data_IF_657215530007
#
_entry.id   IF_657215530007
#
_cell.length_a   1.000
_cell.length_b   1.000
_cell.length_c   1.000
_cell.angle_alpha   90.00
_cell.angle_beta   90.00
_cell.angle_gamma   90.00
#
_symmetry.space_group_name_H-M   'P 1'
#
loop_
_entity.id
_entity.type
_entity.pdbx_description
1 polymer ?
#
# COMPACT_ATOMS: atom_id res chain seq x y z
N UNK A 1 24.39 8.79 14.63
CA UNK A 1 23.02 8.66 13.43
C UNK A 1 22.67 7.48 12.97
N UNK A 2 21.97 6.45 13.10
CA UNK A 2 21.88 5.53 11.95
C UNK A 2 21.50 6.10 10.75
N UNK A 3 22.30 5.42 9.72
CA UNK A 3 21.44 5.86 8.40
C UNK A 3 20.12 6.17 7.84
N UNK A 4 19.33 6.93 7.68
CA UNK A 4 18.34 7.13 7.75
C UNK A 4 17.62 5.96 6.27
N UNK A 5 17.35 5.30 7.09
CA UNK A 5 16.32 4.12 5.38
C UNK A 5 15.62 4.77 4.66
N UNK A 6 15.87 4.28 3.32
CA UNK A 6 15.05 5.23 2.42
C UNK A 6 13.79 4.54 2.67
N UNK A 7 12.62 5.52 2.63
CA UNK A 7 10.89 4.56 2.86
C UNK A 7 11.25 4.42 0.76
N UNK A 8 9.81 3.38 1.02
CA UNK A 8 9.46 2.16 -0.16
C UNK A 8 8.97 3.44 -0.94
N UNK A 9 8.80 4.56 -1.38
CA UNK A 9 8.57 5.96 -2.24
C UNK A 9 10.05 6.04 -2.61
N UNK A 10 11.08 6.41 -1.37
CA UNK A 10 12.23 6.62 -1.93
C UNK A 10 12.91 6.10 -2.93
N UNK A 11 12.55 4.46 -2.55
CA UNK A 11 13.36 3.21 -2.79
C UNK A 11 12.82 3.07 -4.65
N UNK A 12 11.47 3.37 -4.65
CA UNK A 12 10.75 3.02 -5.90
C UNK A 12 11.33 4.10 -7.21
N UNK A 13 11.12 5.57 -6.41
CA UNK A 13 12.24 6.61 -7.15
C UNK A 13 12.76 5.93 -8.00
N UNK A 14 13.97 5.71 -6.99
CA UNK A 14 15.41 5.20 -7.67
C UNK A 14 15.62 4.47 -8.45
N UNK A 15 14.47 3.10 -8.32
CA UNK A 15 14.91 2.15 -8.82
C UNK A 15 14.08 2.13 -10.56
N UNK A 16 13.20 3.35 -10.35
CA UNK A 16 12.98 3.51 -11.60
C UNK A 16 13.54 4.85 -12.47
N UNK A 17 14.61 5.56 -11.97
CA UNK A 17 15.59 6.09 -12.74
C UNK A 17 16.70 5.20 -13.17
N UNK A 18 17.14 4.13 -12.32
CA UNK A 18 17.89 3.67 -12.81
C UNK A 18 17.35 2.35 -13.90
N UNK A 19 16.08 1.86 -14.00
CA UNK A 19 15.47 1.07 -15.36
C UNK A 19 15.23 2.00 -16.63
N UNK A 20 14.94 3.49 -15.98
CA UNK A 20 15.31 4.12 -17.18
C UNK A 20 17.20 4.75 -18.15
N UNK A 21 17.76 4.63 -16.95
CA UNK A 21 19.30 4.56 -17.35
C UNK A 21 19.66 3.00 -17.94
N UNK A 22 19.47 2.18 -17.23
CA UNK A 22 19.38 0.90 -18.21
C UNK A 22 18.69 0.34 -19.69
N UNK A 23 17.59 0.68 -19.34
CA UNK A 23 16.89 1.01 -21.19
C UNK A 23 17.67 1.77 -21.66
N UNK A 24 18.08 3.09 -21.08
CA UNK A 24 19.15 3.49 -22.30
C UNK A 24 20.93 3.35 -22.28
N UNK A 25 20.68 1.64 -21.91
CA UNK A 25 22.39 1.36 -22.53
C UNK A 25 23.55 1.69 -21.76
N UNK A 26 22.96 3.31 -21.18
CA UNK A 26 23.71 3.89 -20.19
C UNK A 26 24.67 3.32 -18.39
N UNK A 27 25.87 3.25 -18.12
CA UNK A 27 26.39 2.72 -17.07
C UNK A 27 26.58 3.77 -16.47
N UNK A 28 26.64 3.56 -14.75
CA UNK A 28 26.47 4.78 -14.23
C UNK A 28 27.46 6.05 -13.85
N UNK A 29 28.70 5.20 -14.59
CA UNK A 29 29.66 6.46 -14.45
C UNK A 29 29.13 7.64 -15.80
N UNK A 30 29.11 6.64 -16.88
CA UNK A 30 28.34 7.78 -18.21
C UNK A 30 27.15 8.55 -17.59
N UNK A 31 26.33 8.28 -17.04
CA UNK A 31 25.09 8.95 -16.70
C UNK A 31 25.69 10.40 -15.37
N UNK A 32 27.09 9.24 -14.65
CA UNK A 32 27.15 10.77 -14.11
C UNK A 32 27.89 11.57 -14.54
N UNK A 33 28.99 11.52 -15.61
CA UNK A 33 29.69 12.61 -16.56
C UNK A 33 28.71 13.36 -17.34
N UNK A 34 27.98 12.86 -17.47
CA UNK A 34 26.62 13.99 -18.50
C UNK A 34 25.63 14.58 -17.32
N UNK A 35 25.44 14.33 -15.90
CA UNK A 35 24.98 15.48 -15.41
C UNK A 35 25.93 15.96 -14.17
N UNK A 36 27.46 16.14 -14.66
CA UNK A 36 28.22 16.91 -14.09
C UNK A 36 28.17 16.12 -12.56
N UNK A 37 28.44 14.86 -12.24
CA UNK A 37 28.33 14.75 -10.74
C UNK A 37 29.21 13.31 -10.83
N UNK A 38 29.32 12.53 -9.43
CA UNK A 38 30.25 11.36 -9.85
C UNK A 38 29.40 10.17 -9.39
N UNK A 39 30.00 9.08 -9.70
CA UNK A 39 29.47 7.49 -9.59
C UNK A 39 28.51 7.63 -8.47
N UNK A 40 29.16 7.52 -7.54
CA UNK A 40 28.75 7.67 -5.61
C UNK A 40 27.47 8.65 -5.95
N UNK A 41 27.52 9.09 -6.37
CA UNK A 41 26.26 10.32 -6.27
C UNK A 41 24.88 9.25 -7.05
N UNK A 42 25.09 9.22 -8.56
CA UNK A 42 24.09 8.50 -9.14
C UNK A 42 23.73 7.33 -8.03
N UNK A 43 24.90 6.50 -7.77
CA UNK A 43 24.25 4.84 -7.32
C UNK A 43 23.17 5.36 -5.88
N UNK A 44 23.69 6.34 -5.16
CA UNK A 44 23.11 6.86 -4.08
C UNK A 44 21.08 7.19 -4.46
N UNK A 45 21.18 8.44 -5.41
CA UNK A 45 19.70 8.27 -5.96
C UNK A 45 19.29 7.24 -6.67
N UNK A 46 19.90 6.39 -7.10
CA UNK A 46 19.33 5.05 -7.51
C UNK A 46 19.08 4.14 -6.50
N UNK A 47 19.31 4.11 -5.31
CA UNK A 47 19.47 3.51 -4.36
C UNK A 47 18.31 4.16 -3.39
N UNK A 48 17.67 5.45 -3.70
CA UNK A 48 16.71 6.22 -3.17
C UNK A 48 17.45 6.78 -1.38
N UNK A 49 18.66 6.82 -1.43
CA UNK A 49 19.40 7.57 -0.10
C UNK A 49 19.75 8.98 -0.55
N UNK A 50 19.68 9.10 -1.88
CA UNK A 50 19.67 10.63 -2.22
C UNK A 50 18.95 11.28 -2.92
N UNK A 51 18.34 12.53 -2.57
CA UNK A 51 17.26 13.46 -3.29
C UNK A 51 17.98 13.85 -4.47
N UNK A 52 17.05 14.59 -5.68
CA UNK A 52 17.53 14.85 -6.78
C UNK A 52 16.42 16.13 -6.92
N UNK A 53 16.75 17.27 -7.83
CA UNK A 53 16.40 18.23 -7.97
C UNK A 53 14.92 18.30 -9.02
N UNK A 54 14.52 18.82 -9.47
CA UNK A 54 13.37 18.13 -10.26
C UNK A 54 13.81 18.87 -11.67
N UNK A 55 14.70 19.97 -11.99
CA UNK A 55 15.73 20.49 -13.16
C UNK A 55 16.72 19.42 -13.08
N UNK A 56 17.18 18.70 -12.57
CA UNK A 56 18.18 17.41 -12.55
C UNK A 56 17.32 16.15 -13.02
N UNK A 57 16.75 16.09 -12.18
CA UNK A 57 15.73 14.62 -12.87
C UNK A 57 15.22 15.25 -14.66
N UNK A 58 15.10 16.08 -14.89
CA UNK A 58 14.13 16.34 -16.26
C UNK A 58 15.50 16.26 -17.23
N UNK A 59 16.49 16.79 -16.69
CA UNK A 59 17.98 16.67 -17.38
C UNK A 59 18.26 15.05 -17.73
N UNK A 60 18.42 13.62 -16.37
CA UNK A 60 18.11 13.10 -16.88
C UNK A 60 17.51 12.23 -17.32
N UNK A 61 15.87 12.27 -17.40
CA UNK A 61 14.99 11.57 -18.46
C UNK A 61 15.50 11.80 -19.86
N UNK A 62 15.69 13.40 -20.27
CA UNK A 62 16.21 13.71 -21.87
C UNK A 62 17.53 13.21 -22.21
N UNK A 63 18.55 13.03 -20.77
CA UNK A 63 19.98 11.62 -21.23
C UNK A 63 19.21 10.37 -21.75
N UNK A 64 18.39 9.76 -20.48
CA UNK A 64 18.18 8.75 -20.86
C UNK A 64 16.75 8.32 -22.28
N UNK A 65 16.78 9.56 -22.85
CA UNK A 65 15.68 9.06 -24.01
C UNK A 65 14.43 8.98 -23.97
N UNK A 66 14.45 9.51 -22.50
CA UNK A 66 12.73 9.07 -21.70
C UNK A 66 11.70 9.69 -22.27
N UNK A 67 10.62 9.11 -23.11
CA UNK A 67 9.77 9.70 -24.00
C UNK A 67 8.36 9.76 -23.54
N UNK A 68 8.08 8.75 -22.28
CA UNK A 68 6.89 9.24 -21.18
C UNK A 68 7.06 10.18 -20.64
N UNK A 69 5.96 10.72 -20.97
CA UNK A 69 6.07 12.84 -20.57
C UNK A 69 5.08 12.10 -19.06
N UNK A 70 4.42 11.42 -18.93
CA UNK A 70 3.58 10.85 -17.76
C UNK A 70 3.92 10.24 -16.33
N UNK A 71 5.48 9.68 -16.54
CA UNK A 71 6.23 9.23 -16.44
C UNK A 71 7.17 10.26 -15.59
N UNK A 72 7.89 10.87 -16.54
CA UNK A 72 8.66 11.88 -16.04
C UNK A 72 7.76 12.85 -15.44
N UNK A 73 6.64 13.65 -15.42
CA UNK A 73 5.95 14.36 -14.48
C UNK A 73 5.80 13.52 -13.55
N UNK A 74 5.35 12.88 -12.97
CA UNK A 74 5.04 12.04 -11.76
C UNK A 74 6.29 11.84 -11.01
N UNK A 75 7.47 11.60 -11.87
CA UNK A 75 9.00 11.50 -10.92
C UNK A 75 8.88 13.04 -10.96
N UNK A 76 8.53 13.87 -11.19
CA UNK A 76 9.31 15.43 -11.51
C UNK A 76 8.51 15.43 -9.42
N UNK A 77 7.06 15.26 -9.34
CA UNK A 77 6.58 15.16 -8.29
C UNK A 77 6.48 14.61 -6.97
N UNK A 78 7.80 13.78 -7.33
CA UNK A 78 8.59 13.02 -6.12
C UNK A 78 9.42 13.85 -5.84
N UNK A 79 10.25 15.01 -6.66
CA UNK A 79 11.39 15.75 -6.28
C UNK A 79 11.24 16.56 -5.29
N UNK A 80 11.80 18.10 -4.82
CA UNK A 80 11.62 18.57 -3.87
C UNK A 80 11.97 18.71 -2.44
N UNK A 81 12.32 17.46 -2.12
CA UNK A 81 12.48 17.45 -0.72
C UNK A 81 10.83 16.65 0.17
N UNK A 82 11.12 15.72 1.37
CA UNK A 82 10.45 15.13 2.05
C UNK A 82 9.56 16.57 2.32
N UNK A 83 8.19 16.74 2.77
CA UNK A 83 7.42 17.40 3.54
C UNK A 83 6.69 16.64 4.72
N UNK A 84 7.21 17.52 5.93
CA UNK A 84 6.30 16.86 7.08
C UNK A 84 4.52 16.06 6.68
N UNK A 85 5.08 14.93 6.88
CA UNK A 85 3.31 14.48 6.77
C UNK A 85 3.01 13.75 8.16
N UNK A 86 1.71 13.49 8.35
CA UNK A 86 1.05 12.76 9.55
C UNK A 86 1.88 11.70 9.93
N UNK A 87 2.56 10.96 9.25
CA UNK A 87 2.98 9.72 9.53
C UNK A 87 4.19 10.18 10.56
N UNK A 88 4.73 11.35 10.26
CA UNK A 88 5.67 11.52 10.66
C UNK A 88 5.97 11.46 12.24
N UNK A 89 4.90 11.58 12.58
CA UNK A 89 4.95 11.48 14.17
C UNK A 89 5.06 10.67 15.11
N UNK A 90 4.74 9.07 14.36
CA UNK A 90 5.02 7.72 14.57
C UNK A 90 6.42 7.61 14.09
N UNK A 91 7.01 8.24 13.45
CA UNK A 91 8.73 7.71 13.40
C UNK A 91 9.66 7.09 14.95
N UNK A 92 10.25 5.78 14.63
CA UNK A 92 10.76 6.07 15.96
C UNK A 92 9.95 4.82 16.91
N UNK A 93 8.56 5.08 16.77
CA UNK A 93 7.49 4.68 17.48
C UNK A 93 6.76 3.34 17.20
N UNK A 94 6.69 3.43 15.54
CA UNK A 94 6.03 2.05 15.18
C UNK A 94 6.91 1.63 14.63
N UNK A 95 7.17 0.01 13.84
CA UNK A 95 8.27 -0.26 12.62
C UNK A 95 8.11 0.24 11.18
N UNK A 96 8.72 0.45 11.09
CA UNK A 96 9.25 1.36 9.98
C UNK A 96 8.23 0.94 8.46
N UNK A 97 7.93 -0.42 8.34
CA UNK A 97 7.24 -1.06 6.94
C UNK A 97 5.96 -0.46 7.39
N UNK A 98 5.38 0.03 8.59
CA UNK A 98 4.00 0.67 8.95
C UNK A 98 4.01 1.64 7.93
N UNK A 99 5.37 2.79 8.03
CA UNK A 99 5.13 4.27 7.90
C UNK A 99 5.42 4.15 6.18
N UNK A 100 6.17 3.28 6.06
CA UNK A 100 5.63 2.72 4.48
C UNK A 100 4.99 2.80 3.84
N UNK A 101 3.57 1.38 4.36
CA UNK A 101 2.53 1.64 3.94
C UNK A 101 1.66 2.56 4.31
N UNK A 102 2.17 3.73 4.75
CA UNK A 102 0.80 5.20 5.29
C UNK A 102 1.33 5.78 4.30
N UNK A 103 2.86 5.62 3.60
CA UNK A 103 2.97 6.80 2.71
C UNK A 103 2.52 6.24 1.00
N UNK A 104 2.84 4.85 0.98
CA UNK A 104 2.16 4.34 -0.20
C UNK A 104 0.69 4.72 -0.37
N UNK A 105 -0.25 4.57 0.68
CA UNK A 105 -1.27 4.71 0.84
C UNK A 105 -1.63 6.35 0.53
N UNK A 106 -0.91 6.80 1.09
CA UNK A 106 -1.48 8.43 1.17
C UNK A 106 -1.15 9.36 -0.34
N UNK A 107 0.12 8.53 -0.94
CA UNK A 107 0.29 9.28 -2.57
C UNK A 107 -0.56 8.13 -3.70
N UNK A 108 -1.24 7.04 -3.16
CA UNK A 108 -1.71 6.26 -4.54
C UNK A 108 -3.12 7.23 -5.16
N UNK A 109 -3.07 6.72 -5.97
CA UNK A 109 -5.00 7.20 -6.98
C UNK A 109 -6.05 6.51 -6.56
N UNK A 110 -5.38 4.86 -6.09
CA UNK A 110 -6.72 3.99 -6.01
C UNK A 110 -5.55 2.88 -5.20
N UNK A 111 -6.53 2.67 -4.38
CA UNK A 111 -6.35 1.08 -3.93
C UNK A 111 -7.20 0.27 -4.32
N UNK A 112 -6.31 -1.12 -4.03
CA UNK A 112 -6.94 -2.54 -4.46
C UNK A 112 -6.72 -3.34 -3.56
N UNK A 113 -7.72 -4.80 -3.06
CA UNK A 113 -6.90 -5.02 -1.47
C UNK A 113 -8.18 -6.31 -2.06
N UNK A 114 -7.28 -7.63 -1.54
CA UNK A 114 -7.79 -8.86 -1.08
C UNK A 114 -7.26 -9.83 -0.03
N UNK A 115 -8.12 -9.54 0.41
CA UNK A 115 -8.07 -10.10 2.49
C UNK A 115 -9.02 -11.65 2.76
N UNK A 116 -8.33 -12.34 2.91
CA UNK A 116 -8.61 -13.87 3.59
C UNK A 116 -8.51 -14.52 4.84
N UNK A 117 -7.20 -13.43 5.41
CA UNK A 117 -7.92 -13.87 6.83
C UNK A 117 -7.58 -12.80 8.08
N UNK A 118 -7.84 -11.78 7.73
CA UNK A 118 -8.38 -10.62 8.44
C UNK A 118 -9.29 -9.61 7.50
N UNK A 119 -9.71 -8.41 8.43
CA UNK A 119 -10.24 -7.47 7.62
C UNK A 119 -9.46 -6.63 7.11
N UNK A 120 -9.57 -5.48 6.16
CA UNK A 120 -8.64 -4.60 5.61
C UNK A 120 -8.51 -4.00 6.82
N UNK A 121 -7.11 -3.13 7.11
CA UNK A 121 -6.63 -2.31 8.09
C UNK A 121 -7.09 -1.30 8.32
N UNK A 122 -7.89 -0.30 6.28
CA UNK A 122 -8.39 0.92 6.41
C UNK A 122 -10.02 1.05 7.04
N UNK A 123 -10.47 -0.04 7.32
CA UNK A 123 -11.78 -0.41 7.69
C UNK A 123 -11.73 -1.22 9.11
N UNK A 124 -10.62 -1.23 10.31
CA UNK A 124 -10.85 -1.81 11.30
C UNK A 124 -11.13 -0.99 12.21
N UNK A 125 -12.14 -1.28 13.09
CA UNK A 125 -12.47 -0.56 14.56
C UNK A 125 -11.35 -0.75 15.62
N UNK A 126 -11.15 0.50 16.54
CA UNK A 126 -10.48 0.33 17.54
C UNK A 126 -9.79 -0.84 18.27
N UNK A 127 -11.30 -1.36 18.53
CA UNK A 127 -11.05 -2.80 19.50
C UNK A 127 -10.61 -3.77 18.79
N UNK A 128 -11.13 -3.98 17.53
CA UNK A 128 -10.59 -5.33 16.33
C UNK A 128 -9.48 -5.20 16.18
N UNK A 129 -8.58 -3.85 15.65
CA UNK A 129 -7.47 -3.41 15.47
C UNK A 129 -6.23 -3.62 16.68
N UNK A 130 -6.82 -3.45 17.83
CA UNK A 130 -6.32 -3.53 19.28
C UNK A 130 -6.86 -5.46 19.41
N UNK A 131 -7.31 -6.02 19.41
CA UNK A 131 -7.39 -7.43 19.51
C UNK A 131 -6.45 -8.04 18.43
N UNK A 132 -6.44 -7.81 17.31
CA UNK A 132 -5.75 -8.08 16.45
C UNK A 132 -3.99 -8.76 16.90
N UNK A 133 -3.73 -7.31 17.55
CA UNK A 133 -2.21 -7.06 17.67
C UNK A 133 -1.91 -7.32 18.92
N UNK A 134 -2.98 -7.84 19.63
CA UNK A 134 -2.53 -8.38 21.55
C UNK A 134 -2.91 -9.98 20.82
N UNK A 135 -2.46 -10.67 19.86
CA UNK A 135 -2.10 -11.89 19.22
C UNK A 135 -0.76 -11.84 18.99
N UNK A 136 0.01 -10.96 18.41
CA UNK A 136 1.25 -11.01 17.74
C UNK A 136 2.25 -11.17 18.39
N UNK A 137 3.29 -12.08 18.39
CA UNK A 137 4.23 -13.32 18.99
C UNK A 137 5.17 -12.79 18.79
N UNK A 138 6.28 -12.39 19.45
CA UNK A 138 6.34 -12.75 20.98
C UNK A 138 5.41 -11.21 20.99
N UNK A 139 4.36 -11.32 22.71
CA UNK A 139 3.49 -10.50 23.05
C UNK A 139 4.25 -8.85 23.09
N UNK A 140 3.53 -7.89 22.23
CA UNK A 140 4.24 -6.66 22.12
C UNK A 140 3.52 -6.41 23.72
N UNK A 141 4.70 -4.56 24.06
CA UNK A 141 4.45 -4.20 24.93
C UNK A 141 2.76 -3.43 25.21
N UNK A 142 2.08 -3.12 26.06
CA UNK A 142 0.76 -2.22 25.38
C UNK A 142 0.84 -1.13 25.18
N UNK A 143 2.00 -0.05 25.67
CA UNK A 143 2.32 0.94 24.83
C UNK A 143 2.49 0.68 23.47
N UNK A 144 2.90 0.19 22.59
CA UNK A 144 3.50 -0.30 21.59
C UNK A 144 1.76 -0.86 20.83
N UNK A 145 1.19 -1.77 21.31
CA UNK A 145 0.23 -1.79 20.83
C UNK A 145 -0.69 -0.89 20.39
N UNK A 146 -1.12 0.45 21.44
CA UNK A 146 -1.62 1.47 21.11
C UNK A 146 -1.43 2.53 20.37
N UNK A 147 0.22 2.36 20.06
CA UNK A 147 0.46 3.72 19.22
C UNK A 147 0.27 2.69 17.56
N UNK A 148 0.21 1.24 17.56
CA UNK A 148 -0.19 0.84 16.38
C UNK A 148 -1.43 0.74 16.27
N UNK A 149 -2.28 1.02 17.42
CA UNK A 149 -3.71 1.17 17.18
C UNK A 149 -3.91 2.96 16.49
N UNK A 150 -3.57 3.36 17.32
CA UNK A 150 -3.42 5.14 16.70
C UNK A 150 -3.42 5.05 15.92
N UNK A 151 -1.92 4.38 15.25
CA UNK A 151 -1.19 4.91 13.92
C UNK A 151 -2.23 4.06 12.76
N UNK A 152 -3.18 2.85 13.13
CA UNK A 152 -4.49 2.65 11.63
C UNK A 152 -5.08 3.16 11.58
N UNK A 153 -5.96 3.79 12.67
CA UNK A 153 -6.92 4.53 12.79
C UNK A 153 -6.09 5.81 11.78
N UNK A 154 -5.39 6.55 12.41
CA UNK A 154 -4.88 7.49 11.61
C UNK A 154 -4.82 7.53 10.07
N UNK A 155 -4.96 6.37 9.52
CA UNK A 155 -4.54 5.58 8.16
C UNK A 155 -5.60 6.11 7.30
N UNK A 156 -7.10 6.14 8.23
CA UNK A 156 -8.24 5.77 7.90
C UNK A 156 -8.73 7.14 7.25
N UNK A 157 -7.94 8.41 7.43
CA UNK A 157 -7.89 9.32 6.47
C UNK A 157 -8.13 9.76 5.26
N UNK A 158 -7.01 8.74 4.50
CA UNK A 158 -6.64 8.14 3.09
C UNK A 158 -8.21 8.13 2.54
N UNK A 159 -9.61 7.52 2.95
CA UNK A 159 -10.59 7.21 2.75
C UNK A 159 -11.30 8.69 3.07
N UNK A 160 -11.17 9.53 4.11
CA UNK A 160 -12.21 10.55 4.37
C UNK A 160 -11.91 11.64 4.47
N UNK A 161 -10.37 11.99 3.85
CA UNK A 161 -9.83 13.14 4.35
C UNK A 161 -10.24 14.32 2.48
N UNK A 162 -9.84 15.69 2.63
CA UNK A 162 -10.19 16.38 1.36
C UNK A 162 -10.22 15.62 0.04
N UNK A 163 -9.43 14.62 -0.23
CA UNK A 163 -9.19 14.07 -1.41
C UNK A 163 -9.34 12.69 -1.18
N UNK A 164 -10.66 11.82 -1.20
CA UNK A 164 -10.78 10.61 -0.60
C UNK A 164 -10.53 9.99 -1.82
N UNK A 165 -9.44 8.38 -1.19
CA UNK A 165 -9.11 7.45 -2.60
C UNK A 165 -10.03 6.96 -2.71
N UNK A 166 -10.16 6.28 -4.46
CA UNK A 166 -11.19 5.23 -4.79
C UNK A 166 -10.95 3.86 -3.75
N UNK A 167 -11.60 3.40 -3.15
CA UNK A 167 -11.16 2.01 -2.65
C UNK A 167 -11.54 0.43 -3.09
N UNK A 168 -11.18 -0.23 -3.57
CA UNK A 168 -12.13 -1.21 -3.91
C UNK A 168 -11.52 -2.93 -2.89
N UNK A 169 -12.06 -3.22 -2.05
CA UNK A 169 -11.77 -4.54 -1.37
C UNK A 169 -12.54 -5.50 -1.52
N UNK A 170 -11.56 -7.00 -2.11
CA UNK A 170 -12.46 -8.13 -1.82
C UNK A 170 -11.80 -8.84 -0.58
N UNK A 171 -13.21 -9.61 0.23
CA UNK A 171 -12.84 -9.95 1.75
C UNK A 171 -13.26 -11.53 1.37
N UNK A 172 -12.84 -12.68 1.42
CA UNK A 172 -12.91 -13.95 1.51
C UNK A 172 -14.26 -14.05 3.07
N UNK A 173 -14.98 -15.04 2.58
CA UNK A 173 -15.82 -15.16 3.65
C UNK A 173 -15.05 -15.71 5.14
N UNK A 174 -14.15 -16.05 5.50
CA UNK A 174 -13.11 -16.79 6.64
C UNK A 174 -12.62 -15.18 6.72
N UNK A 175 -12.72 -14.08 6.49
CA UNK A 175 -11.78 -12.95 7.12
C UNK A 175 -13.13 -12.55 8.00
N UNK A 176 -14.54 -12.65 7.39
CA UNK A 176 -15.81 -11.84 7.75
C UNK A 176 -15.91 -12.72 9.30
N UNK A 177 -15.58 -13.90 9.19
CA UNK A 177 -16.10 -14.89 10.33
C UNK A 177 -15.15 -14.94 11.51
N UNK A 178 -14.16 -14.60 11.11
CA UNK A 178 -13.05 -14.69 12.16
C UNK A 178 -13.32 -13.84 13.49
N UNK A 179 -13.15 -14.50 14.58
CA UNK A 179 -13.74 -13.60 15.53
C UNK A 179 -12.78 -12.58 16.33
N UNK A 180 -11.91 -11.74 15.86
CA UNK A 180 -10.74 -11.61 16.13
C UNK A 180 -11.43 -10.24 17.78
N UNK A 181 -10.97 -10.23 18.98
CA UNK A 181 -12.12 -9.59 20.12
C UNK A 181 -13.18 -10.42 20.45
N UNK A 182 -13.73 -12.00 19.93
CA UNK A 182 -15.27 -12.07 20.37
C UNK A 182 -15.74 -11.60 19.59
N UNK A 183 -17.20 -12.53 19.77
CA UNK A 183 -18.44 -12.12 19.22
C UNK A 183 -18.81 -10.62 19.37
N UNK A 184 -18.99 -9.80 20.18
CA UNK A 184 -19.27 -8.79 20.09
C UNK A 184 -18.62 -7.48 19.36
N UNK A 185 -17.18 -7.75 19.58
CA UNK A 185 -16.21 -6.71 19.06
C UNK A 185 -16.28 -6.71 17.06
N UNK A 186 -16.71 -8.14 16.61
CA UNK A 186 -17.14 -8.73 15.67
C UNK A 186 -18.05 -8.26 14.73
N UNK A 187 -19.52 -8.19 15.83
CA UNK A 187 -20.27 -7.46 15.37
C UNK A 187 -20.26 -6.22 15.30
N UNK A 188 -19.63 -5.63 16.09
CA UNK A 188 -19.07 -4.34 16.27
C UNK A 188 -18.55 -3.66 14.60
N UNK A 189 -17.48 -4.30 14.20
CA UNK A 189 -16.31 -4.73 13.43
C UNK A 189 -17.52 -4.51 11.71
N UNK A 190 -18.26 -5.54 11.90
CA UNK A 190 -19.17 -5.89 10.84
C UNK A 190 -20.32 -4.83 10.40
N UNK A 191 -20.75 -4.18 11.33
CA UNK A 191 -21.30 -2.93 10.84
C UNK A 191 -21.17 -1.61 10.41
N UNK A 192 -19.46 -1.43 11.01
CA UNK A 192 -18.72 -0.41 10.76
C UNK A 192 -18.03 -0.70 9.56
N UNK A 193 -17.97 -2.00 8.97
CA UNK A 193 -18.15 -2.28 7.64
C UNK A 193 -18.71 -2.05 6.73
N UNK A 194 -20.33 -2.37 7.35
CA UNK A 194 -21.15 -1.92 6.27
C UNK A 194 -21.26 0.35 6.26
N UNK A 195 -21.38 0.40 7.26
CA UNK A 195 -21.36 2.02 7.13
C UNK A 195 -20.43 2.34 6.27
N UNK A 196 -18.91 2.20 6.79
CA UNK A 196 -18.04 2.15 5.49
C UNK A 196 -18.30 2.31 3.75
N UNK A 197 -18.78 0.95 3.61
CA UNK A 197 -19.71 0.37 2.35
C UNK A 197 -20.68 1.38 1.85
N UNK A 198 -20.99 2.73 2.46
CA UNK A 198 -21.73 3.83 1.68
C UNK A 198 -21.32 4.29 0.86
N UNK A 199 -20.22 4.62 1.90
CA UNK A 199 -19.42 5.94 0.69
C UNK A 199 -19.21 5.41 -0.88
N UNK A 200 -18.98 6.54 -1.51
CA UNK A 200 -19.49 6.49 -2.90
C UNK A 200 -17.96 6.38 -3.29
N UNK A 201 -16.52 6.49 -2.94
CA UNK A 201 -15.17 5.73 -3.03
C UNK A 201 -14.82 4.68 -2.41
N UNK A 202 -15.45 3.88 -1.80
CA UNK A 202 -15.74 2.30 -1.36
C UNK A 202 -16.33 1.15 -2.32
N UNK A 203 -15.59 0.63 -2.76
CA UNK A 203 -16.95 -1.04 -2.85
C UNK A 203 -15.79 -2.13 -2.18
N UNK A 204 -16.85 -2.75 -1.16
CA UNK A 204 -16.34 -4.21 -0.76
C UNK A 204 -16.92 -5.40 -1.48
N UNK A 205 -16.40 -6.10 -1.86
CA UNK A 205 -17.01 -7.33 -2.22
C UNK A 205 -16.73 -8.49 -1.84
N UNK A 206 -17.28 -9.72 -1.75
CA UNK A 206 -17.16 -10.46 -0.79
C UNK A 206 -17.14 -11.77 -1.74
N UNK A 207 -15.93 -13.12 -1.37
CA UNK A 207 -16.06 -14.44 -1.82
C UNK A 207 -16.96 -15.43 -0.75
N UNK A 208 -17.68 -15.74 -0.57
CA UNK A 208 -18.13 -16.92 -0.17
C UNK A 208 -17.72 -17.76 -0.37
N UNK A 209 -17.62 -18.82 0.89
CA UNK A 209 -17.12 -20.29 0.56
C UNK A 209 -17.08 -21.16 -0.36
N UNK A 210 -18.67 -21.16 -0.87
CA UNK A 210 -19.69 -21.74 -1.96
C UNK A 210 -18.86 -21.58 -3.18
N UNK A 211 -18.35 -20.16 -3.09
CA UNK A 211 -17.65 -20.45 -4.46
C UNK A 211 -16.15 -21.27 -4.44
N UNK A 212 -16.08 -21.93 -3.85
CA UNK A 212 -14.50 -22.83 -4.03
C UNK A 212 -13.64 -21.81 -3.75
N UNK A 213 -12.67 -22.54 -4.77
CA UNK A 213 -11.24 -22.17 -5.04
C UNK A 213 -11.35 -20.83 -5.97
N UNK A 214 -10.58 -19.60 -5.66
CA UNK A 214 -10.52 -18.46 -6.73
C UNK A 214 -8.87 -17.86 -6.92
N UNK A 215 -8.58 -17.06 -7.72
CA UNK A 215 -7.21 -16.46 -7.68
C UNK A 215 -6.87 -16.18 -6.30
N UNK A 216 -5.52 -15.80 -5.63
CA UNK A 216 -4.88 -15.81 -4.79
C UNK A 216 -5.63 -16.31 -3.24
N UNK A 217 -6.52 -17.26 -3.33
CA UNK A 217 -6.86 -18.07 -2.18
C UNK A 217 -5.72 -18.25 -0.95
N UNK A 218 -5.56 -17.31 -0.01
CA UNK A 218 -4.25 -17.87 1.13
C UNK A 218 -3.58 -16.76 0.48
N UNK A 219 -3.99 -15.56 -0.25
CA UNK A 219 -3.11 -13.91 -0.14
C UNK A 219 -3.63 -13.26 0.63
N UNK A 220 -3.29 -12.31 1.15
CA UNK A 220 -3.29 -10.78 1.39
C UNK A 220 -2.63 -9.55 0.94
N UNK A 221 -3.36 -9.03 0.14
CA UNK A 221 -2.55 -8.23 -0.17
C UNK A 221 -2.93 -6.93 -0.45
N UNK A 222 -2.46 -5.84 -0.16
CA UNK A 222 -2.94 -4.30 -0.89
C UNK A 222 -1.99 -3.81 -2.04
N UNK A 223 -2.76 -3.62 -3.55
CA UNK A 223 -2.43 -2.84 -4.86
C UNK A 223 -2.61 -1.15 -4.48
N UNK A 224 -1.29 -1.36 -4.22
CA UNK A 224 -1.49 0.46 -4.17
C UNK A 224 -1.04 1.52 -6.24
N UNK A 225 -2.36 1.88 -6.73
CA UNK A 225 -2.47 2.15 -8.03
C UNK A 225 -1.62 3.83 -7.60
N UNK A 226 -0.56 3.90 -8.69
CA UNK A 226 0.22 5.09 -8.39
C UNK A 226 -0.48 6.30 -9.54
N UNK A 227 0.01 7.33 -9.87
CA UNK A 227 -0.27 8.10 -10.99
C UNK A 227 0.22 7.71 -12.02
N UNK A 228 1.14 7.35 -12.28
CA UNK A 228 1.84 6.03 -13.36
C UNK A 228 1.94 4.88 -13.06
N UNK A 229 1.46 3.76 -14.18
CA UNK A 229 1.48 2.30 -13.78
C UNK A 229 3.10 1.58 -13.61
N UNK A 230 4.28 2.70 -13.97
CA UNK A 230 5.40 2.16 -13.43
C UNK A 230 5.99 2.06 -11.99
N UNK A 231 5.37 3.34 -11.07
CA UNK A 231 5.30 3.48 -9.64
C UNK A 231 4.02 2.81 -8.48
N UNK A 232 3.63 1.60 -9.57
CA UNK A 232 2.52 0.44 -8.97
C UNK A 232 3.20 -0.22 -7.69
N UNK A 233 2.41 -0.03 -6.32
CA UNK A 233 3.74 -0.87 -5.71
C UNK A 233 2.11 -1.68 -5.17
N UNK A 234 2.79 -3.39 -4.80
CA UNK A 234 1.78 -4.45 -4.21
C UNK A 234 2.62 -4.53 -2.77
N UNK A 235 1.75 -4.45 -1.43
CA UNK A 235 2.24 -4.64 -0.15
C UNK A 235 2.03 -6.07 -0.01
N UNK A 236 2.44 -7.29 0.74
CA UNK A 236 1.67 -8.13 1.30
C UNK A 236 2.14 -8.38 2.93
N UNK A 237 1.66 -8.51 4.19
CA UNK A 237 2.07 -8.97 5.10
C UNK A 237 2.95 -10.10 5.06
N UNK A 238 3.95 -10.58 5.86
CA UNK A 238 4.35 -11.49 5.78
C UNK A 238 5.07 -11.85 7.63
N UNK A 239 5.27 -12.86 7.93
CA UNK A 239 5.81 -13.06 9.09
C UNK A 239 7.33 -12.42 9.28
N UNK A 240 7.64 -12.31 8.55
CA UNK A 240 9.33 -11.47 8.32
C UNK A 240 9.17 -10.47 8.64
N UNK A 241 7.82 -9.62 8.29
CA UNK A 241 7.61 -8.07 8.19
C UNK A 241 6.96 -8.09 6.89
N UNK A 242 6.70 -6.92 5.99
CA UNK A 242 6.11 -5.71 5.01
C UNK A 242 7.03 -6.56 3.73
N UNK A 243 6.35 -7.05 3.06
CA UNK A 243 7.09 -7.66 1.49
C UNK A 243 6.51 -6.26 0.61
N UNK A 244 7.54 -5.71 -0.01
CA UNK A 244 6.72 -5.00 -1.41
C UNK A 244 7.28 -5.28 -2.57
N UNK A 245 6.26 -5.43 -3.77
CA UNK A 245 6.78 -5.96 -4.94
C UNK A 245 6.67 -4.43 -5.86
N UNK A 246 7.70 -4.71 -7.09
CA UNK A 246 7.76 -3.35 -7.36
C UNK A 246 7.85 -3.93 -8.70
N UNK A 247 8.27 -4.93 -9.39
CA UNK A 247 8.66 -5.40 -10.76
C UNK A 247 7.67 -5.56 -12.09
N UNK A 248 7.86 -5.02 -12.89
CA UNK A 248 6.58 -4.63 -14.11
C UNK A 248 6.04 -5.63 -14.18
N UNK A 249 6.28 -7.33 -14.06
CA UNK A 249 5.67 -8.67 -14.74
C UNK A 249 5.24 -8.66 -13.43
N UNK A 250 5.98 -8.44 -11.70
CA UNK A 250 4.91 -9.16 -10.60
C UNK A 250 3.75 -7.99 -10.83
N UNK A 251 3.58 -6.87 -11.28
CA UNK A 251 2.98 -5.70 -10.89
C UNK A 251 1.78 -6.56 -11.90
N UNK A 252 2.11 -6.78 -12.92
CA UNK A 252 1.15 -7.48 -13.94
C UNK A 252 0.00 -8.24 -13.56
N UNK A 253 1.06 -9.33 -13.67
CA UNK A 253 0.55 -10.35 -12.57
C UNK A 253 -0.65 -10.35 -11.76
N UNK A 254 0.05 -9.27 -10.59
CA UNK A 254 -0.91 -8.81 -9.52
C UNK A 254 -2.37 -7.92 -10.15
N UNK A 255 -2.19 -7.57 -11.11
CA UNK A 255 -3.09 -6.60 -11.84
C UNK A 255 -4.28 -7.76 -12.35
N UNK A 256 -3.52 -8.61 -13.24
CA UNK A 256 -4.98 -9.70 -13.58
C UNK A 256 -4.98 -10.32 -12.60
N UNK A 257 -4.65 -10.87 -11.35
CA UNK A 257 -5.07 -11.75 -10.20
C UNK A 257 -6.35 -10.79 -9.71
N UNK A 258 -6.16 -9.76 -9.75
CA UNK A 258 -6.99 -8.72 -9.05
C UNK A 258 -7.91 -8.64 -9.81
N UNK A 259 -7.86 -8.30 -11.21
CA UNK A 259 -9.58 -8.54 -12.04
C UNK A 259 -10.36 -9.68 -11.86
N UNK A 260 -9.67 -11.08 -12.00
CA UNK A 260 -10.29 -12.00 -11.70
C UNK A 260 -10.86 -12.10 -10.31
N UNK A 261 -10.43 -12.00 -9.28
CA UNK A 261 -10.94 -12.05 -8.23
C UNK A 261 -11.66 -11.00 -7.78
N UNK A 262 -12.00 -10.31 -8.50
CA UNK A 262 -13.33 -9.07 -8.42
C UNK A 262 -14.04 -9.53 -9.22
N UNK A 263 -14.07 -10.33 -10.47
CA UNK A 263 -14.99 -10.96 -11.47
C UNK A 263 -16.02 -12.46 -10.90
N UNK A 264 -14.96 -12.92 -9.72
CA UNK A 264 -15.40 -13.91 -9.49
C UNK A 264 -16.39 -13.50 -8.00
N UNK A 265 -15.97 -12.41 -7.01
CA UNK A 265 -16.57 -12.04 -6.55
C UNK A 265 -17.97 -11.69 -6.29
N UNK A 266 -19.05 -12.00 -5.04
CA UNK A 266 -20.02 -10.73 -4.89
C UNK A 266 -20.35 -9.29 -5.72
N UNK A 267 -21.42 -9.88 -6.53
CA UNK A 267 -21.98 -7.85 -6.68
C UNK A 267 -21.53 -7.33 -5.34
N UNK A 268 -21.57 -5.81 -5.52
CA UNK A 268 -21.34 -4.54 -4.38
C UNK A 268 -22.80 -5.16 -3.42
N UNK A 269 -24.15 -5.23 -4.38
CA UNK A 269 -25.08 -5.28 -3.58
C UNK A 269 -25.13 -6.34 -2.66
N UNK A 270 -25.07 -7.70 -3.29
CA UNK A 270 -24.79 -8.99 -2.67
C UNK A 270 -23.88 -9.21 -1.43
N UNK A 271 -22.91 -8.78 -1.86
CA UNK A 271 -21.78 -8.56 -0.46
C UNK A 271 -22.18 -7.68 0.61
N UNK A 272 -23.04 -6.63 0.68
CA UNK A 272 -23.41 -5.77 1.14
C UNK A 272 -24.80 -6.75 2.47
N UNK A 273 -25.12 -7.61 1.42
CA UNK A 273 -26.78 -8.17 2.46
C UNK A 273 -25.78 -9.60 2.96
N UNK A 274 -24.55 -9.92 2.21
CA UNK A 274 -23.61 -11.35 2.90
C UNK A 274 -23.02 -10.92 3.82
N UNK A 275 -22.27 -9.53 4.33
CA UNK A 275 -21.77 -9.47 5.88
C UNK A 275 -22.66 -8.82 6.37
N UNK A 276 -24.34 -8.18 6.12
CA UNK A 276 -25.37 -8.25 7.37
C UNK A 276 -26.01 -9.64 7.38
N UNK A 277 -25.80 -10.62 6.61
CA UNK A 277 -26.28 -11.65 7.19
C UNK A 277 -25.58 -12.49 8.57
N UNK A 278 -24.13 -12.10 7.71
CA UNK A 278 -23.33 -12.49 9.03
C UNK A 278 -23.48 -11.94 10.64
N UNK A 279 -23.52 -10.99 10.52
CA UNK A 279 -23.93 -9.48 11.51
C UNK A 279 -25.25 -10.42 12.08
N UNK A 280 -26.01 -10.93 12.11
CA UNK A 280 -27.39 -11.07 12.51
C UNK A 280 -26.74 -12.48 12.97
N UNK A 281 -26.04 -12.95 13.08
CA UNK A 281 -25.55 -14.55 12.97
C UNK A 281 -24.65 -14.17 14.14
N UNK A 282 -24.15 -13.19 14.64
CA UNK A 282 -23.58 -12.75 15.74
C UNK A 282 -24.56 -12.10 16.26
#
# INVERSE_FOLDING_TARGET
MAPNTPSIRQRRFGLELRRLREAAGMSAPAAASSLGTDRTNISNIEAGRYGISEERLRRLASIYECNDEDLVETLAAMTGGRKASWWDEYRGKVPPGLLDISEIEHHAVRLRTVQTSHLPGLFQTEEHARAMFDLIVPRLPRLEVELRVAHRLARQTVLTGDAPKPYTGVIHESALRMQFGGREVTRAQLRHLLEENERDNVTLLVIPFANGGFPMAGDSILYTVAANPHLDTVHMDSPAGPLFFDSPTQLENFRMRLDLVEQVALTAKKSTDFIRGIAKEL
#
